data_IF_281497488202
#
_entry.id   IF_281497488202
#
_cell.length_a   1.000
_cell.length_b   1.000
_cell.length_c   1.000
_cell.angle_alpha   90.00
_cell.angle_beta   90.00
_cell.angle_gamma   90.00
#
_symmetry.space_group_name_H-M   'P 1'
#
loop_
_entity.id
_entity.type
_entity.pdbx_description
1 polymer ?
#
# COMPACT_ATOMS: atom_id res chain seq x y z
N UNK A 1 -15.46 -21.00 13.42
CA UNK A 1 -13.95 -20.24 12.76
C UNK A 1 -14.42 -19.16 11.83
N UNK A 2 -13.62 -17.94 11.84
CA UNK A 2 -14.45 -16.63 11.42
C UNK A 2 -13.72 -16.75 10.38
N UNK A 3 -14.71 -16.59 9.16
CA UNK A 3 -13.89 -16.34 7.56
C UNK A 3 -13.44 -15.27 7.42
N UNK A 4 -12.12 -15.09 7.29
CA UNK A 4 -11.58 -14.36 7.01
C UNK A 4 -11.27 -13.97 5.28
N UNK A 5 -12.59 -13.89 5.24
CA UNK A 5 -13.27 -14.07 3.66
C UNK A 5 -13.26 -12.43 3.54
N UNK A 6 -11.71 -11.76 2.72
CA UNK A 6 -11.45 -10.81 2.12
C UNK A 6 -11.62 -9.63 3.70
N UNK A 7 -9.86 -9.79 3.63
CA UNK A 7 -9.27 -8.47 3.98
C UNK A 7 -9.15 -7.59 2.89
N UNK A 8 -10.24 -7.00 2.66
CA UNK A 8 -10.23 -6.31 1.35
C UNK A 8 -10.80 -5.14 2.06
N UNK A 9 -10.31 -4.40 2.23
CA UNK A 9 -10.60 -2.91 2.63
C UNK A 9 -10.80 -2.05 1.74
N UNK A 10 -11.51 -0.78 1.24
CA UNK A 10 -11.48 -0.06 0.23
C UNK A 10 -9.96 0.40 -0.30
N UNK A 11 -10.40 0.59 -1.59
CA UNK A 11 -9.25 1.04 -2.06
C UNK A 11 -8.93 2.39 -2.23
N UNK A 12 -7.56 3.06 -2.09
CA UNK A 12 -7.40 4.52 -1.80
C UNK A 12 -8.38 5.45 -3.45
N UNK A 13 -8.93 6.36 -2.73
CA UNK A 13 -9.87 6.97 -3.56
C UNK A 13 -9.18 8.15 -4.30
N UNK A 14 -9.25 8.33 -5.33
CA UNK A 14 -8.61 9.52 -6.08
C UNK A 14 -8.53 10.11 -5.46
N UNK A 15 -9.71 11.07 -4.45
CA UNK A 15 -9.93 12.43 -3.99
C UNK A 15 -8.99 12.41 -2.97
N UNK A 16 -8.52 10.71 -2.14
CA UNK A 16 -7.94 10.76 -1.03
C UNK A 16 -8.74 11.29 0.12
N UNK A 17 -10.14 11.26 0.06
CA UNK A 17 -10.84 11.43 1.50
C UNK A 17 -10.72 10.08 2.47
N UNK A 18 -10.90 8.79 1.78
CA UNK A 18 -10.51 7.98 2.50
C UNK A 18 -8.81 7.50 2.73
N UNK A 19 -7.97 8.37 3.10
CA UNK A 19 -6.18 8.34 2.96
C UNK A 19 -6.37 7.34 4.31
N UNK A 20 -6.29 8.05 5.13
CA UNK A 20 -6.52 7.70 6.79
C UNK A 20 -6.88 6.62 7.35
N UNK A 21 -7.58 5.88 7.07
CA UNK A 21 -8.50 4.63 6.82
C UNK A 21 -7.79 4.03 5.59
N UNK A 22 -7.39 3.69 4.95
CA UNK A 22 -6.58 3.06 3.95
C UNK A 22 -5.01 3.12 4.65
N UNK A 23 -4.31 4.01 5.10
CA UNK A 23 -3.50 3.71 5.57
C UNK A 23 -3.50 3.28 6.98
N UNK A 24 -4.07 3.14 7.45
CA UNK A 24 -4.21 2.01 8.98
C UNK A 24 -4.70 0.79 8.30
N UNK A 25 -5.44 0.16 7.66
CA UNK A 25 -5.69 -1.11 7.14
C UNK A 25 -4.89 -1.07 6.14
N UNK A 26 -3.96 -0.66 5.25
CA UNK A 26 -2.64 -1.13 4.37
C UNK A 26 -1.91 -1.76 5.61
N UNK A 27 -1.34 -0.75 6.48
CA UNK A 27 -0.31 -1.16 7.63
C UNK A 27 -0.58 -2.78 7.97
N UNK A 28 -1.97 -2.52 8.99
CA UNK A 28 -2.30 -4.18 9.70
C UNK A 28 -2.02 -4.81 8.78
N UNK A 29 -2.71 -5.10 7.31
CA UNK A 29 -2.34 -6.31 6.03
C UNK A 29 -0.71 -6.46 5.79
N UNK A 30 0.14 -5.62 5.74
CA UNK A 30 1.64 -5.76 5.20
C UNK A 30 2.40 -6.01 6.94
N UNK A 31 1.68 -5.85 7.62
CA UNK A 31 2.49 -6.05 9.61
C UNK A 31 1.67 -7.59 9.15
N UNK A 32 0.55 -8.08 8.82
CA UNK A 32 -0.11 -9.58 9.05
C UNK A 32 0.92 -10.09 7.79
N UNK A 33 1.17 -9.48 7.21
CA UNK A 33 2.06 -10.63 6.38
C UNK A 33 3.57 -10.54 6.24
N UNK A 34 3.84 -10.08 7.50
CA UNK A 34 4.94 -10.44 7.42
C UNK A 34 6.57 -8.75 6.60
N UNK A 35 5.54 -8.19 5.54
CA UNK A 35 6.40 -7.05 5.00
C UNK A 35 5.55 -5.50 5.46
N UNK A 36 5.29 -5.28 6.45
CA UNK A 36 5.81 -3.46 6.93
C UNK A 36 6.94 -3.22 6.69
N UNK A 37 7.80 -3.95 6.59
CA UNK A 37 9.03 -3.47 6.75
C UNK A 37 9.55 -2.54 4.92
N UNK A 38 8.39 -2.94 4.31
CA UNK A 38 8.90 -2.47 2.36
C UNK A 38 8.33 -1.17 2.51
N UNK A 39 7.83 -0.82 3.55
CA UNK A 39 7.28 0.76 3.93
C UNK A 39 8.20 1.84 4.38
N UNK A 40 9.17 1.34 5.05
CA UNK A 40 9.86 1.91 6.18
C UNK A 40 11.33 2.35 5.47
N UNK A 41 11.75 3.41 5.93
CA UNK A 41 12.70 3.60 5.60
C UNK A 41 14.14 2.63 5.83
N UNK A 42 14.81 3.11 5.48
CA UNK A 42 16.19 1.79 5.19
C UNK A 42 16.23 0.67 5.50
N UNK A 43 14.81 -0.08 4.92
CA UNK A 43 14.52 -1.21 5.36
C UNK A 43 15.47 -2.49 4.24
N UNK A 44 15.26 -3.67 4.60
CA UNK A 44 16.53 -4.56 3.95
C UNK A 44 15.75 -5.46 3.43
N UNK A 45 14.51 -5.34 2.78
CA UNK A 45 13.72 -6.23 2.65
C UNK A 45 14.16 -6.41 0.99
N UNK A 46 13.69 -7.59 0.96
CA UNK A 46 14.27 -8.61 -0.54
C UNK A 46 13.40 -8.15 -1.82
N UNK A 47 14.06 -8.69 -2.73
CA UNK A 47 13.09 -8.42 -3.92
C UNK A 47 11.86 -9.28 -3.84
N UNK A 48 11.77 -10.19 -3.46
CA UNK A 48 10.60 -10.59 -3.23
C UNK A 48 9.28 -10.22 -2.18
N UNK A 49 9.50 -9.91 -1.13
CA UNK A 49 8.80 -9.14 -0.20
C UNK A 49 8.31 -7.78 -0.87
N UNK A 50 9.35 -6.55 -1.73
CA UNK A 50 9.20 -5.37 -2.38
C UNK A 50 8.32 -5.60 -3.30
N UNK A 51 8.45 -6.86 -4.09
CA UNK A 51 6.95 -7.50 -5.51
C UNK A 51 5.94 -7.69 -4.59
N UNK A 52 5.82 -8.28 -3.73
CA UNK A 52 4.65 -8.85 -3.12
C UNK A 52 4.01 -7.78 -2.25
N UNK A 53 4.57 -6.47 -1.81
CA UNK A 53 4.00 -5.75 -1.05
C UNK A 53 3.50 -4.55 -2.80
N UNK A 54 4.21 -4.34 -3.23
CA UNK A 54 3.51 -3.42 -4.53
C UNK A 54 2.55 -3.96 -5.59
N UNK A 55 2.47 -5.25 -5.46
CA UNK A 55 1.40 -6.14 -6.05
C UNK A 55 -0.06 -5.94 -5.05
N UNK A 56 0.41 -6.07 -3.85
CA UNK A 56 -0.74 -5.33 -2.68
C UNK A 56 -0.94 -4.06 -2.61
N UNK A 57 -0.47 -3.38 -2.61
CA UNK A 57 -0.35 -1.48 -2.52
C UNK A 57 -0.93 -1.29 -4.41
N UNK A 58 -1.00 -1.47 -5.37
CA UNK A 58 -1.32 -1.50 -6.61
C UNK A 58 -2.46 -2.18 -6.80
N UNK A 59 -2.79 -3.39 -6.33
CA UNK A 59 -3.94 -3.44 -5.92
C UNK A 59 -5.17 -2.86 -5.26
N UNK A 60 -4.87 -2.01 -4.21
CA UNK A 60 -5.56 -1.23 -3.34
C UNK A 60 -5.25 0.25 -3.39
N UNK A 61 -5.15 0.74 -4.86
CA UNK A 61 -5.55 2.24 -4.97
C UNK A 61 -6.27 2.25 -6.42
N UNK A 62 -6.52 3.61 -6.27
CA UNK A 62 -7.48 3.68 -7.68
C UNK A 62 -7.10 3.75 -9.11
N UNK A 63 -7.67 3.57 -9.89
CA UNK A 63 -6.88 3.10 -11.31
C UNK A 63 -6.05 3.97 -11.92
N UNK A 64 -6.77 5.35 -11.62
CA UNK A 64 -5.80 6.17 -12.12
C UNK A 64 -4.58 6.85 -11.26
N UNK A 65 -4.88 6.41 -10.14
CA UNK A 65 -3.55 6.50 -9.30
C UNK A 65 -2.47 5.18 -9.77
N UNK A 66 -2.95 4.22 -10.14
CA UNK A 66 -1.83 2.91 -10.52
C UNK A 66 -1.50 3.47 -11.96
N UNK A 67 -2.36 4.38 -12.67
CA UNK A 67 -1.61 4.69 -13.74
C UNK A 67 -0.54 5.74 -14.15
N UNK A 68 -0.43 7.17 -12.53
CA UNK A 68 0.05 7.44 -12.61
C UNK A 68 1.57 7.31 -12.28
N UNK A 69 1.46 6.18 -11.06
CA UNK A 69 2.59 5.60 -10.07
C UNK A 69 3.20 4.30 -11.49
N UNK A 70 3.05 4.17 -12.68
CA UNK A 70 3.30 2.82 -13.38
C UNK A 70 4.44 2.69 -13.53
N UNK A 71 5.34 3.56 -13.43
CA UNK A 71 6.92 3.59 -13.31
C UNK A 71 7.43 3.38 -12.06
N UNK A 72 7.26 3.38 -11.31
CA UNK A 72 7.24 2.69 -9.32
C UNK A 72 7.15 1.70 -9.54
N UNK A 73 8.52 0.86 -9.15
CA UNK A 73 8.63 -0.43 -8.53
C UNK A 73 9.01 -0.86 -7.22
N UNK A 74 9.68 0.26 -6.24
CA UNK A 74 9.67 0.37 -5.07
C UNK A 74 8.77 1.07 -3.85
N UNK A 75 8.47 -0.40 -2.93
CA UNK A 75 6.64 0.12 -2.59
C UNK A 75 6.81 1.07 -1.57
N UNK A 76 8.37 1.87 -0.92
CA UNK A 76 8.35 2.82 -0.02
C UNK A 76 8.33 3.71 -0.76
N UNK A 77 8.70 3.93 -2.10
CA UNK A 77 8.64 5.05 -2.79
C UNK A 77 7.01 5.19 -3.22
N UNK A 78 6.39 4.43 -3.52
CA UNK A 78 4.74 4.93 -3.80
C UNK A 78 4.48 4.93 -2.27
N UNK A 79 4.49 4.44 -1.38
CA UNK A 79 4.22 4.65 0.11
C UNK A 79 4.27 6.27 0.69
N UNK A 80 5.25 6.92 0.01
CA UNK A 80 5.73 8.29 0.70
C UNK A 80 5.05 9.04 -0.82
N UNK A 81 5.00 9.16 -2.04
CA UNK A 81 4.55 9.65 -2.72
C UNK A 81 2.59 9.93 -2.59
N UNK A 82 2.24 8.68 -2.32
CA UNK A 82 0.92 9.22 -1.77
C UNK A 82 0.25 9.78 -0.63
N UNK A 83 1.50 9.55 0.72
CA UNK A 83 1.15 9.96 1.65
C UNK A 83 1.72 11.77 1.65
N UNK A 84 2.73 12.07 0.40
CA UNK A 84 3.10 13.73 0.45
C UNK A 84 1.81 14.28 -0.50
N UNK A 85 1.19 13.07 -0.88
CA UNK A 85 -0.20 13.96 -1.79
C UNK A 85 -1.26 14.15 -1.13
N UNK A 86 -1.25 13.40 0.31
CA UNK A 86 -2.80 13.32 1.29
C UNK A 86 -2.64 13.64 2.42
N UNK A 87 -1.89 13.18 3.19
CA UNK A 87 -1.46 13.90 4.81
C UNK A 87 -1.38 15.14 4.60
N UNK A 88 -2.56 15.27 4.78
CA UNK A 88 -2.80 17.25 5.08
C UNK A 88 -3.78 17.57 5.93
#
# INVERSE_FOLDING_TARGET
MANLAKLEFAALDLSGDNYLSWVLDAKIHLRANGLRQTIVDDNDASPEENAKAMIFLLHHIHKALKSEYVVVDEPLVLWKALGERYDH
#
